data_IF_762737174634
#
_entry.id   IF_762737174634
#
_cell.length_a   1.000
_cell.length_b   1.000
_cell.length_c   1.000
_cell.angle_alpha   90.00
_cell.angle_beta   90.00
_cell.angle_gamma   90.00
#
_symmetry.space_group_name_H-M   'P 1'
#
loop_
_entity.id
_entity.type
_entity.pdbx_description
1 polymer ?
#
# COMPACT_ATOMS: atom_id res chain seq x y z
N UNK A 1 -46.33 -20.48 19.50
CA UNK A 1 -46.17 -18.95 19.28
C UNK A 1 -46.47 -18.19 17.80
N UNK A 2 -46.78 -17.38 18.43
CA UNK A 2 -47.64 -16.23 17.06
C UNK A 2 -46.36 -16.03 15.67
N UNK A 3 -47.09 -16.18 14.39
CA UNK A 3 -46.17 -15.73 13.74
C UNK A 3 -45.45 -13.99 13.81
N UNK A 4 -44.37 -13.97 13.14
CA UNK A 4 -44.20 -12.43 13.25
C UNK A 4 -45.37 -11.20 11.89
N UNK A 5 -45.48 -10.38 13.02
CA UNK A 5 -46.53 -9.32 11.57
C UNK A 5 -45.55 -8.29 10.78
N UNK A 6 -45.78 -8.10 9.67
CA UNK A 6 -45.02 -7.70 8.81
C UNK A 6 -44.84 -5.99 9.42
N UNK A 7 -43.92 -5.25 9.27
CA UNK A 7 -44.02 -3.87 9.56
C UNK A 7 -43.00 -3.14 8.85
N UNK A 8 -43.79 -2.48 8.00
CA UNK A 8 -43.35 -1.40 7.00
C UNK A 8 -42.04 -0.73 7.76
N UNK A 9 -40.81 -0.71 7.40
CA UNK A 9 -39.68 0.02 7.88
C UNK A 9 -39.41 0.72 6.73
N UNK A 10 -39.09 2.50 6.67
CA UNK A 10 -38.20 2.95 5.61
C UNK A 10 -36.44 2.42 5.16
N UNK A 11 -35.86 2.53 6.71
CA UNK A 11 -34.52 2.67 6.71
C UNK A 11 -34.85 1.49 7.97
N UNK A 12 -33.72 0.73 7.67
CA UNK A 12 -32.82 -0.39 8.71
C UNK A 12 -32.67 0.08 10.32
N UNK A 13 -32.41 -0.61 11.27
CA UNK A 13 -31.87 -0.33 12.33
C UNK A 13 -30.36 -0.20 12.25
N UNK A 14 -29.41 0.65 12.75
CA UNK A 14 -28.07 0.20 12.29
C UNK A 14 -27.62 -1.10 12.70
N UNK A 15 -28.21 -2.02 13.56
CA UNK A 15 -27.72 -3.07 13.83
C UNK A 15 -28.39 -4.13 12.78
N UNK A 16 -29.52 -4.06 12.33
CA UNK A 16 -29.24 -5.01 11.27
C UNK A 16 -29.27 -4.79 9.98
N UNK A 17 -28.87 -3.61 9.40
CA UNK A 17 -28.02 -3.34 8.57
C UNK A 17 -26.73 -3.76 8.82
N UNK A 18 -25.88 -3.48 9.63
CA UNK A 18 -24.45 -4.43 10.25
C UNK A 18 -24.87 -5.33 9.59
N UNK A 19 -25.72 -6.07 10.63
CA UNK A 19 -25.75 -7.81 10.45
C UNK A 19 -25.90 -8.24 8.74
N UNK A 20 -26.89 -7.60 8.16
CA UNK A 20 -27.07 -7.91 6.55
C UNK A 20 -26.23 -7.67 6.22
N UNK A 21 -25.10 -6.58 6.07
CA UNK A 21 -24.11 -6.38 5.35
C UNK A 21 -22.96 -7.37 5.45
N UNK A 22 -22.64 -7.50 6.96
CA UNK A 22 -21.56 -8.49 7.42
C UNK A 22 -22.00 -10.02 6.79
N UNK A 23 -23.70 -10.50 6.88
CA UNK A 23 -23.90 -11.66 6.28
C UNK A 23 -23.64 -11.93 5.17
N UNK A 24 -23.94 -10.94 4.13
CA UNK A 24 -23.92 -10.94 2.99
C UNK A 24 -22.33 -11.38 2.50
N UNK A 25 -21.37 -9.99 2.91
CA UNK A 25 -20.23 -10.60 2.62
C UNK A 25 -19.73 -11.84 2.67
N UNK A 26 -19.97 -12.29 4.10
CA UNK A 26 -19.98 -13.84 4.92
C UNK A 26 -20.07 -15.01 3.48
N UNK A 27 -21.25 -14.46 3.30
CA UNK A 27 -22.26 -15.78 2.11
C UNK A 27 -21.33 -15.68 0.86
N UNK A 28 -21.00 -14.39 -0.09
CA UNK A 28 -20.87 -14.31 -1.47
C UNK A 28 -20.05 -13.25 -1.89
N UNK A 29 -19.23 -12.53 -0.57
CA UNK A 29 -18.81 -11.68 -0.67
C UNK A 29 -17.54 -11.87 -1.95
N UNK A 30 -16.64 -12.88 -1.84
CA UNK A 30 -15.83 -13.29 -2.14
C UNK A 30 -15.98 -13.40 -3.47
N UNK A 31 -16.79 -14.89 -3.66
CA UNK A 31 -17.47 -15.35 -5.13
C UNK A 31 -17.83 -13.79 -6.07
N UNK A 32 -18.68 -13.02 -5.36
CA UNK A 32 -19.05 -11.49 -5.85
C UNK A 32 -17.72 -10.72 -6.41
N UNK A 33 -17.03 -10.61 -5.68
CA UNK A 33 -15.45 -9.75 -6.00
C UNK A 33 -15.21 -10.02 -7.16
N UNK A 34 -14.44 -11.53 -7.11
CA UNK A 34 -14.12 -12.33 -8.13
C UNK A 34 -15.09 -12.47 -9.80
N UNK A 35 -15.90 -11.95 -9.52
CA UNK A 35 -16.60 -11.94 -11.06
C UNK A 35 -16.43 -10.34 -11.29
N UNK A 36 -16.45 -9.82 -10.36
CA UNK A 36 -16.27 -7.99 -10.62
C UNK A 36 -14.73 -8.12 -11.24
N UNK A 37 -13.90 -8.37 -10.70
CA UNK A 37 -12.34 -8.35 -11.24
C UNK A 37 -12.56 -8.92 -12.88
N UNK A 38 -13.12 -10.10 -12.70
CA UNK A 38 -13.04 -10.84 -14.11
C UNK A 38 -13.60 -10.02 -15.31
N UNK A 39 -14.75 -9.60 -15.00
CA UNK A 39 -15.03 -8.50 -15.91
C UNK A 39 -14.83 -6.98 -15.78
N UNK A 40 -14.45 -6.48 -16.16
CA UNK A 40 -14.05 -4.73 -15.60
C UNK A 40 -14.55 -4.24 -16.93
N UNK A 41 -15.28 -2.68 -16.57
CA UNK A 41 -16.37 -2.45 -17.57
C UNK A 41 -15.14 -1.31 -18.49
N UNK A 42 -14.08 -1.17 -18.18
CA UNK A 42 -12.58 -0.33 -18.89
C UNK A 42 -11.58 -1.07 -18.17
N UNK A 43 -10.28 -0.85 -18.89
CA UNK A 43 -9.10 -1.40 -18.88
C UNK A 43 -8.94 -0.35 -17.47
N UNK A 44 -8.45 -1.24 -16.26
CA UNK A 44 -8.13 -0.24 -15.14
C UNK A 44 -7.13 0.69 -15.15
N UNK A 45 -6.28 -0.16 -15.38
CA UNK A 45 -4.80 0.74 -15.93
C UNK A 45 -4.87 1.93 -16.70
N UNK A 46 -5.26 1.89 -17.51
CA UNK A 46 -5.72 3.10 -18.78
C UNK A 46 -6.78 4.28 -18.06
N UNK A 47 -7.69 3.65 -17.77
CA UNK A 47 -8.39 4.42 -16.70
C UNK A 47 -7.54 5.57 -15.50
N UNK A 48 -6.57 4.61 -14.80
CA UNK A 48 -5.94 5.12 -14.03
C UNK A 48 -4.31 6.23 -14.49
N UNK A 49 -4.44 6.00 -15.73
CA UNK A 49 -3.20 6.67 -16.67
C UNK A 49 -4.11 8.09 -17.11
N UNK A 50 -5.34 7.94 -17.47
CA UNK A 50 -5.74 9.06 -18.11
C UNK A 50 -6.57 10.08 -16.70
N UNK A 51 -6.37 9.32 -15.54
CA UNK A 51 -7.40 10.34 -14.38
C UNK A 51 -6.08 10.92 -13.73
N UNK A 52 -4.83 10.87 -14.29
CA UNK A 52 -3.38 11.30 -13.30
C UNK A 52 -3.83 13.34 -13.62
N UNK A 53 -4.71 13.86 -13.75
CA UNK A 53 -5.12 15.39 -13.77
C UNK A 53 -5.87 15.26 -12.54
N UNK A 54 -6.93 14.40 -12.46
CA UNK A 54 -7.62 14.28 -11.64
C UNK A 54 -7.22 13.97 -10.20
N UNK A 55 -6.01 13.16 -10.07
CA UNK A 55 -5.06 12.61 -8.58
C UNK A 55 -4.24 13.65 -8.07
N UNK A 56 -3.65 14.36 -9.56
CA UNK A 56 -3.00 15.26 -8.76
C UNK A 56 -3.73 16.62 -8.35
N UNK A 57 -5.10 16.97 -8.69
CA UNK A 57 -5.54 17.91 -8.35
C UNK A 57 -6.15 17.87 -6.80
N UNK A 58 -6.79 16.49 -6.47
CA UNK A 58 -7.21 15.86 -5.37
C UNK A 58 -6.44 15.80 -4.30
N UNK A 59 -5.20 15.42 -4.71
CA UNK A 59 -4.11 14.82 -3.82
C UNK A 59 -3.17 16.63 -3.41
N UNK A 60 -3.48 17.48 -4.12
CA UNK A 60 -3.37 18.74 -3.76
C UNK A 60 -4.33 19.51 -2.40
N UNK A 61 -5.29 19.23 -3.25
CA UNK A 61 -6.24 19.77 -2.43
C UNK A 61 -6.76 19.05 -0.97
N UNK A 62 -6.33 17.65 -0.54
CA UNK A 62 -6.22 16.47 0.52
C UNK A 62 -5.04 17.28 1.85
N UNK A 63 -3.92 17.98 0.88
CA UNK A 63 -2.80 18.09 1.57
C UNK A 63 -3.18 19.84 2.32
N UNK A 64 -3.77 20.50 1.20
CA UNK A 64 -4.68 21.79 2.05
C UNK A 64 -5.38 22.09 2.78
N UNK A 65 -6.29 21.47 3.05
CA UNK A 65 -7.34 20.78 3.58
C UNK A 65 -6.62 19.65 4.69
N UNK A 66 -5.28 19.76 4.73
CA UNK A 66 -4.48 18.67 6.15
C UNK A 66 -5.85 17.34 6.25
N UNK A 67 -6.44 16.71 5.13
CA UNK A 67 -7.39 15.71 5.51
C UNK A 67 -6.56 14.62 5.86
N UNK A 68 -5.59 14.37 6.38
CA UNK A 68 -4.66 13.13 6.55
C UNK A 68 -4.37 13.31 7.78
N UNK A 69 -3.81 14.59 8.46
CA UNK A 69 -4.15 14.60 10.12
C UNK A 69 -5.43 14.46 10.61
N UNK A 70 -6.26 14.94 9.88
CA UNK A 70 -7.45 14.90 10.68
C UNK A 70 -7.88 13.11 10.46
N UNK A 71 -7.66 12.30 9.61
CA UNK A 71 -7.88 10.84 9.28
C UNK A 71 -7.10 10.22 10.22
N UNK A 72 -6.09 10.82 10.73
CA UNK A 72 -5.12 9.73 11.63
C UNK A 72 -5.33 10.31 13.14
N UNK A 73 -6.23 11.44 13.55
CA UNK A 73 -6.29 11.48 14.71
C UNK A 73 -8.11 10.50 15.24
N UNK A 74 -8.81 10.40 14.07
CA UNK A 74 -9.35 9.23 14.22
C UNK A 74 -9.18 8.20 14.98
N UNK A 75 -8.18 7.78 14.93
CA UNK A 75 -7.49 6.31 15.48
C UNK A 75 -6.56 6.31 16.61
N UNK A 76 -6.24 5.38 17.34
CA UNK A 76 -5.39 5.61 18.57
C UNK A 76 -4.04 4.12 18.32
N UNK A 77 -3.24 4.75 19.52
CA UNK A 77 -2.03 3.31 18.97
C UNK A 77 -2.62 2.39 19.29
N UNK A 78 -3.44 1.86 20.74
CA UNK A 78 -4.19 0.15 21.10
C UNK A 78 -4.45 -0.04 19.46
N UNK A 79 -5.61 0.45 18.99
CA UNK A 79 -6.36 0.20 17.93
C UNK A 79 -5.51 -0.08 16.69
N UNK A 80 -4.87 0.53 16.38
CA UNK A 80 -3.75 0.33 15.28
C UNK A 80 -2.85 -0.38 15.49
N UNK A 81 -2.10 -1.46 16.73
CA UNK A 81 -1.20 -2.39 16.97
C UNK A 81 -2.09 -3.73 17.19
N UNK A 82 -3.45 -3.10 17.71
CA UNK A 82 -4.43 -4.95 17.48
C UNK A 82 -4.27 -5.34 15.98
N UNK A 83 -4.76 -4.26 15.15
CA UNK A 83 -5.11 -4.64 13.66
C UNK A 83 -3.66 -5.11 13.14
N UNK A 84 -2.90 -4.38 13.49
CA UNK A 84 -1.41 -4.49 12.46
C UNK A 84 -1.01 -6.35 13.00
N UNK A 85 -1.07 -6.35 14.49
CA UNK A 85 -0.97 -7.19 14.86
C UNK A 85 -1.81 -8.66 14.76
N UNK A 86 -2.62 -8.42 15.11
CA UNK A 86 -4.16 -9.83 14.77
C UNK A 86 -4.41 -10.08 13.17
N UNK A 87 -4.58 -9.06 11.94
CA UNK A 87 -4.64 -8.62 10.62
C UNK A 87 -3.70 -8.91 9.80
N UNK A 88 -3.04 -7.79 9.87
CA UNK A 88 -2.01 -7.56 9.15
C UNK A 88 -0.97 -8.34 9.19
N UNK A 89 -0.27 -9.25 10.29
CA UNK A 89 0.94 -10.03 10.39
C UNK A 89 0.58 -11.03 9.24
N UNK A 90 -0.03 -11.19 9.25
CA UNK A 90 -0.91 -12.94 8.33
C UNK A 90 -0.48 -12.71 6.80
N UNK A 91 -1.44 -11.42 6.75
CA UNK A 91 -1.39 -10.77 5.08
C UNK A 91 -0.16 -10.50 4.55
N UNK A 92 0.84 -9.65 5.58
CA UNK A 92 2.01 -9.72 5.10
C UNK A 92 2.77 -10.80 4.37
N UNK A 93 3.27 -11.67 5.22
CA UNK A 93 3.79 -12.95 4.78
C UNK A 93 2.87 -14.20 3.67
N UNK A 94 1.98 -13.95 3.84
CA UNK A 94 0.96 -14.10 2.41
C UNK A 94 1.00 -13.61 1.09
N UNK A 95 0.97 -12.34 1.71
CA UNK A 95 1.29 -11.60 0.32
C UNK A 95 2.48 -11.16 -0.38
N UNK A 96 3.52 -11.21 0.41
CA UNK A 96 4.57 -10.78 -0.15
C UNK A 96 5.15 -12.45 -0.60
N UNK A 97 4.75 -13.65 -0.13
CA UNK A 97 5.10 -15.23 -0.88
C UNK A 97 4.23 -15.75 -2.00
N UNK A 98 3.48 -14.61 -2.06
CA UNK A 98 2.26 -14.83 -3.56
C UNK A 98 3.06 -14.14 -4.85
N UNK A 99 3.74 -12.75 -4.23
CA UNK A 99 4.82 -12.00 -5.17
C UNK A 99 5.83 -12.28 -5.17
N UNK A 100 6.48 -13.44 -5.32
CA UNK A 100 7.63 -13.91 -5.25
C UNK A 100 8.43 -13.14 -6.28
N UNK A 101 8.03 -13.32 -7.51
CA UNK A 101 8.17 -12.83 -8.61
C UNK A 101 8.96 -11.23 -8.43
N UNK A 102 7.95 -10.08 -8.20
CA UNK A 102 8.07 -8.89 -7.71
C UNK A 102 9.53 -8.70 -6.75
N UNK A 103 9.49 -9.89 -6.10
CA UNK A 103 11.33 -9.97 -5.19
C UNK A 103 12.52 -10.04 -6.03
N UNK A 104 12.20 -11.49 -7.49
CA UNK A 104 12.78 -11.29 -7.60
C UNK A 104 13.40 -10.50 -8.86
N UNK A 105 12.55 -9.67 -9.61
CA UNK A 105 12.50 -8.68 -10.38
C UNK A 105 13.67 -7.63 -9.55
N UNK A 106 13.02 -7.33 -8.41
CA UNK A 106 13.90 -6.22 -8.17
C UNK A 106 15.31 -7.09 -7.48
N UNK A 107 15.64 -7.78 -7.02
CA UNK A 107 16.24 -8.48 -6.78
C UNK A 107 17.32 -8.40 -8.05
N UNK A 108 17.05 -9.08 -8.79
CA UNK A 108 17.71 -9.06 -10.27
C UNK A 108 18.03 -7.96 -10.59
N UNK A 109 17.48 -6.60 -10.95
CA UNK A 109 17.88 -5.75 -11.01
C UNK A 109 18.58 -4.49 -10.47
N UNK A 110 18.31 -4.51 -8.64
CA UNK A 110 18.93 -3.87 -8.42
C UNK A 110 20.07 -4.30 -7.52
N UNK A 111 20.45 -5.74 -7.71
CA UNK A 111 22.17 -6.21 -6.96
C UNK A 111 23.08 -5.52 -7.67
N UNK A 112 23.05 -5.51 -9.29
CA UNK A 112 24.04 -4.94 -10.29
C UNK A 112 24.66 -3.71 -10.22
N UNK A 113 23.45 -2.85 -9.63
CA UNK A 113 23.08 -1.69 -9.59
C UNK A 113 24.03 -1.10 -8.68
N UNK A 114 23.64 -1.68 -6.98
CA UNK A 114 24.46 -1.74 -6.39
C UNK A 114 25.96 -2.08 -6.50
N UNK A 115 26.25 -3.57 -6.90
CA UNK A 115 27.52 -4.04 -6.86
C UNK A 115 28.32 -2.96 -7.43
N UNK A 116 27.80 -2.16 -8.46
CA UNK A 116 28.70 -1.30 -9.58
C UNK A 116 28.68 0.10 -8.53
N UNK A 117 27.69 0.45 -7.81
CA UNK A 117 27.63 1.77 -7.10
C UNK A 117 29.39 1.50 -5.95
N UNK A 118 28.79 0.19 -5.51
CA UNK A 118 30.00 0.04 -3.99
C UNK A 118 31.23 -0.04 -4.33
N UNK A 119 31.27 -0.68 -5.98
CA UNK A 119 32.82 -0.67 -6.09
C UNK A 119 33.27 1.02 -6.58
N UNK A 120 33.07 1.76 -6.48
CA UNK A 120 33.31 3.27 -6.56
C UNK A 120 32.87 3.77 -5.26
N UNK A 121 32.22 3.40 -4.19
CA UNK A 121 32.88 3.66 -3.11
C UNK A 121 33.69 2.75 -1.76
N UNK A 122 34.05 2.03 -2.14
CA UNK A 122 34.78 0.86 -1.41
C UNK A 122 36.18 0.93 -1.60
N UNK A 123 36.71 1.80 -2.44
CA UNK A 123 38.23 2.46 -2.38
C UNK A 123 38.26 3.61 -2.15
N UNK A 124 37.38 4.61 -1.52
CA UNK A 124 37.53 5.57 -0.97
C UNK A 124 38.19 5.47 0.27
N UNK A 125 39.22 6.38 0.41
CA UNK A 125 39.54 6.58 1.88
C UNK A 125 38.78 6.94 3.43
N UNK A 126 39.32 5.97 4.46
CA UNK A 126 38.43 6.21 5.72
C UNK A 126 39.54 6.28 6.49
N UNK A 127 41.21 7.11 6.61
CA UNK A 127 42.15 7.15 7.52
C UNK A 127 41.50 8.47 8.44
N UNK A 128 41.44 9.25 7.75
CA UNK A 128 41.09 10.45 8.56
C UNK A 128 39.22 10.51 8.54
N UNK A 129 39.03 11.38 9.86
CA UNK A 129 37.46 11.68 9.77
C UNK A 129 37.08 12.39 9.14
N UNK A 130 37.60 13.40 8.30
CA UNK A 130 37.29 13.76 7.04
C UNK A 130 37.01 12.74 6.12
N UNK A 131 38.11 11.71 5.80
CA UNK A 131 37.56 10.75 4.32
C UNK A 131 36.57 9.68 5.04
N UNK A 132 36.32 9.78 6.01
CA UNK A 132 35.26 8.87 6.60
C UNK A 132 33.87 9.74 6.35
N UNK A 133 34.04 10.81 6.37
CA UNK A 133 33.00 11.76 6.41
C UNK A 133 32.30 11.67 4.70
N UNK A 134 33.52 12.51 4.32
CA UNK A 134 33.32 12.40 2.57
C UNK A 134 32.82 10.68 2.10
N UNK A 135 33.68 9.80 2.55
CA UNK A 135 33.02 8.16 1.90
C UNK A 135 31.27 7.88 2.00
N UNK A 136 30.69 8.34 3.55
CA UNK A 136 29.85 8.50 3.97
C UNK A 136 28.92 9.26 3.01
N UNK A 137 28.96 10.31 2.97
CA UNK A 137 28.26 11.34 1.87
C UNK A 137 27.83 11.02 0.66
N UNK A 138 29.56 10.60 0.12
CA UNK A 138 29.23 9.89 -1.48
C UNK A 138 28.30 8.84 -1.78
N UNK A 139 28.25 7.62 -0.31
CA UNK A 139 27.56 6.74 -0.94
C UNK A 139 26.14 6.81 -0.24
N UNK A 140 25.74 8.00 0.96
CA UNK A 140 24.30 8.35 0.46
C UNK A 140 23.53 9.28 -0.75
N UNK A 141 24.34 10.33 -1.31
CA UNK A 141 24.23 10.58 -2.23
C UNK A 141 23.85 9.72 -3.46
N UNK A 142 25.10 8.78 -3.47
CA UNK A 142 24.99 7.83 -4.85
C UNK A 142 23.16 7.17 -4.71
N UNK A 143 23.13 6.44 -3.73
CA UNK A 143 22.35 5.39 -3.20
C UNK A 143 20.54 6.61 -3.09
N UNK A 144 20.81 7.65 -2.73
CA UNK A 144 19.68 8.62 -3.33
C UNK A 144 19.57 8.57 -4.85
N UNK A 145 20.37 8.99 -5.68
CA UNK A 145 20.47 9.09 -6.73
C UNK A 145 19.78 7.49 -7.29
N UNK A 146 20.23 6.86 -6.80
CA UNK A 146 19.88 5.13 -7.67
C UNK A 146 18.46 5.00 -7.21
N UNK A 147 17.47 5.82 -6.43
CA UNK A 147 16.23 5.08 -5.78
C UNK A 147 15.23 5.42 -6.88
N UNK A 148 15.13 3.80 -7.47
CA UNK A 148 13.97 3.82 -8.34
C UNK A 148 14.66 3.10 -9.84
N UNK A 149 15.68 3.51 -9.98
CA UNK A 149 16.78 3.26 -11.33
C UNK A 149 15.77 1.54 -11.60
N UNK A 150 15.70 0.63 -10.63
CA UNK A 150 15.46 -0.99 -10.76
C UNK A 150 14.28 -0.71 -11.67
N UNK A 151 12.91 0.09 -11.71
CA UNK A 151 11.58 -0.04 -12.34
C UNK A 151 11.45 -0.49 -14.03
N UNK A 152 12.29 0.45 -14.52
CA UNK A 152 12.39 0.37 -15.51
C UNK A 152 13.65 -0.81 -16.69
N UNK A 153 13.62 -1.98 -15.96
CA UNK A 153 14.83 -3.06 -16.84
C UNK A 153 14.03 -4.45 -16.77
#
# INVERSE_FOLDING_TARGET
>A
MAAPKAVVTRILKPSDWIARQLGNLKSVGEANYGVGIASPRADPIQKGIAAEPTYAAMTKLAIEEQRRAKALSATNMDEWYNYALNIGKGRLVDGVVKREKEVHDFVNSWQPILLDHLSKIDPLPTVTLKDRVNKAVANIEGLAALRGTWRGR
#
